data_IF_540302136116
#
_entry.id   IF_540302136116
#
_cell.length_a   1.000
_cell.length_b   1.000
_cell.length_c   1.000
_cell.angle_alpha   90.00
_cell.angle_beta   90.00
_cell.angle_gamma   90.00
#
_symmetry.space_group_name_H-M   'P 1'
#
loop_
_entity.id
_entity.type
_entity.pdbx_description
1 polymer ?
#
# COMPACT_ATOMS: atom_id res chain seq x y z
N UNK A 1 6.49 13.09 -17.45
CA UNK A 1 6.19 11.83 -16.11
C UNK A 1 6.97 11.03 -15.73
N UNK A 2 7.54 10.91 -14.82
CA UNK A 2 8.54 9.41 -14.32
C UNK A 2 7.51 8.76 -13.30
N UNK A 3 7.55 7.57 -13.63
CA UNK A 3 6.73 6.91 -12.46
C UNK A 3 7.82 6.11 -11.77
N UNK A 4 7.41 5.94 -10.70
CA UNK A 4 8.59 4.86 -9.41
C UNK A 4 7.44 3.80 -9.26
N UNK A 5 7.59 2.19 -10.21
CA UNK A 5 6.91 1.50 -9.80
C UNK A 5 7.68 0.64 -8.74
N UNK A 6 6.80 0.45 -7.82
CA UNK A 6 7.16 -0.35 -6.60
C UNK A 6 6.30 -1.36 -6.40
N UNK A 7 6.22 -2.74 -7.45
CA UNK A 7 5.38 -3.52 -7.97
C UNK A 7 5.13 -4.46 -6.69
N UNK A 8 6.44 -5.23 -5.80
CA UNK A 8 6.12 -5.37 -4.74
C UNK A 8 6.36 -5.05 -3.38
N UNK A 9 5.98 -3.35 -3.10
CA UNK A 9 5.54 -2.85 -1.64
C UNK A 9 7.33 -2.82 -0.80
N UNK A 10 7.97 -2.65 -1.59
CA UNK A 10 9.37 -3.19 -1.04
C UNK A 10 10.11 -1.83 -0.59
N UNK A 11 10.00 -0.88 -1.45
CA UNK A 11 10.55 0.23 -0.66
C UNK A 11 9.93 0.73 0.35
N UNK A 12 11.27 0.85 1.13
CA UNK A 12 10.87 2.20 2.88
C UNK A 12 10.50 2.89 2.83
N UNK A 13 9.87 3.71 3.65
CA UNK A 13 9.38 5.12 3.78
C UNK A 13 10.80 6.16 3.67
N UNK A 14 11.83 5.33 4.34
CA UNK A 14 12.54 6.35 4.20
C UNK A 14 13.35 6.77 2.68
N UNK A 15 13.64 5.58 2.50
CA UNK A 15 13.94 5.39 1.16
C UNK A 15 13.07 6.05 0.08
N UNK A 16 11.79 6.00 -0.09
CA UNK A 16 10.53 6.36 -0.71
C UNK A 16 11.01 8.02 -0.57
N UNK A 17 11.07 8.32 0.66
CA UNK A 17 11.85 9.88 0.84
C UNK A 17 12.77 10.39 0.09
N UNK A 18 14.04 9.93 -0.12
CA UNK A 18 15.08 10.05 -0.62
C UNK A 18 15.10 9.72 -1.34
N UNK A 19 14.58 9.32 -2.21
CA UNK A 19 14.48 8.84 -3.78
C UNK A 19 13.81 9.67 -4.36
N UNK A 20 12.40 10.50 -3.50
CA UNK A 20 10.95 11.51 -4.00
C UNK A 20 12.16 12.44 -3.98
N UNK A 21 12.93 13.13 -3.37
CA UNK A 21 13.66 14.49 -2.97
C UNK A 21 14.67 14.85 -4.03
N UNK A 22 15.65 13.39 -4.05
CA UNK A 22 16.20 13.35 -5.14
C UNK A 22 16.11 13.28 -6.60
N UNK A 23 14.74 13.18 -7.12
CA UNK A 23 14.65 13.07 -8.14
C UNK A 23 13.67 14.40 -8.60
N UNK A 24 12.54 14.71 -7.45
CA UNK A 24 12.53 16.09 -7.74
C UNK A 24 13.92 17.63 -8.05
N UNK A 25 14.59 17.14 -7.31
CA UNK A 25 15.86 18.34 -7.39
C UNK A 25 16.46 18.09 -8.57
N UNK A 26 16.66 16.87 -9.14
CA UNK A 26 16.99 16.65 -10.55
C UNK A 26 16.68 16.40 -11.66
N UNK A 27 15.38 16.39 -12.09
CA UNK A 27 14.21 16.86 -13.26
C UNK A 27 13.08 17.36 -12.82
N UNK A 28 12.81 18.37 -13.74
CA UNK A 28 11.79 19.04 -13.94
C UNK A 28 10.37 18.52 -14.21
N UNK A 29 10.45 17.19 -14.45
CA UNK A 29 9.08 16.38 -14.90
C UNK A 29 8.02 15.98 -12.99
N UNK A 30 6.78 15.84 -13.84
CA UNK A 30 6.28 15.41 -12.77
C UNK A 30 6.30 13.70 -12.22
N UNK A 31 6.43 13.59 -11.13
CA UNK A 31 7.36 12.30 -10.18
C UNK A 31 5.74 11.51 -9.74
N UNK A 32 5.46 10.18 -9.96
CA UNK A 32 4.53 9.70 -9.74
C UNK A 32 5.48 8.12 -8.91
N UNK A 33 4.88 8.17 -8.06
CA UNK A 33 4.59 7.33 -6.91
C UNK A 33 3.55 5.64 -6.83
N UNK A 34 3.97 4.98 -7.78
CA UNK A 34 3.47 3.46 -6.89
C UNK A 34 3.68 2.39 -6.14
N UNK A 35 3.18 1.58 -5.30
CA UNK A 35 3.33 0.81 -4.43
C UNK A 35 2.65 0.31 -4.24
N UNK A 36 2.65 -1.09 -3.47
CA UNK A 36 1.88 -1.96 -3.19
C UNK A 36 1.96 -2.47 -1.26
N UNK A 37 0.75 -2.66 -0.67
CA UNK A 37 0.66 -2.90 1.02
C UNK A 37 1.18 -4.17 1.20
N UNK A 38 1.95 -5.39 0.74
CA UNK A 38 1.85 -6.35 1.05
C UNK A 38 2.83 -7.04 2.25
N UNK A 39 3.99 -5.69 2.00
CA UNK A 39 5.26 -6.20 2.84
C UNK A 39 4.68 -5.28 4.03
N UNK A 40 4.09 -4.24 4.17
CA UNK A 40 3.30 -3.40 5.22
C UNK A 40 4.06 -2.01 4.99
N UNK A 41 4.42 -1.47 3.95
CA UNK A 41 5.45 -0.29 3.75
C UNK A 41 4.31 0.42 3.10
N UNK A 42 3.37 0.77 1.97
CA UNK A 42 3.21 0.96 1.13
C UNK A 42 1.85 2.04 2.00
N UNK A 43 1.81 2.35 2.43
CA UNK A 43 0.68 3.16 3.31
C UNK A 43 1.77 4.62 3.88
N UNK A 44 2.81 4.16 4.16
CA UNK A 44 4.55 5.12 4.80
C UNK A 44 4.49 5.42 4.01
N UNK A 45 5.32 4.47 2.88
CA UNK A 45 5.88 5.17 1.87
C UNK A 45 5.23 6.40 1.03
N UNK A 46 4.22 5.76 0.45
CA UNK A 46 3.50 6.86 0.06
C UNK A 46 2.88 8.36 0.61
N UNK A 47 2.84 8.18 1.88
CA UNK A 47 3.08 9.20 3.12
C UNK A 47 4.43 10.05 2.85
N UNK A 48 5.28 9.56 3.16
CA UNK A 48 6.47 9.68 3.02
C UNK A 48 7.01 10.38 1.28
N UNK A 49 6.55 9.67 0.52
CA UNK A 49 6.66 10.66 -1.24
C UNK A 49 6.01 11.59 -1.12
N UNK A 50 4.45 11.34 -0.46
CA UNK A 50 3.36 12.90 -0.48
C UNK A 50 4.67 14.00 0.06
N UNK A 51 5.31 13.68 1.52
CA UNK A 51 5.51 14.67 1.96
C UNK A 51 7.02 15.20 1.29
N UNK A 52 7.59 14.44 0.51
CA UNK A 52 8.68 14.59 -0.34
C UNK A 52 8.75 14.94 -1.07
N UNK A 53 7.09 15.60 -1.97
CA UNK A 53 6.66 16.32 -3.34
C UNK A 53 6.36 15.20 -4.35
N UNK A 54 5.72 14.32 -4.22
CA UNK A 54 6.03 13.61 -5.08
C UNK A 54 4.54 14.57 -5.98
N UNK A 55 4.16 14.31 -6.91
CA UNK A 55 2.64 15.02 -7.98
C UNK A 55 2.05 14.01 -7.96
N UNK A 56 2.18 12.82 -8.20
CA UNK A 56 0.83 11.52 -7.93
C UNK A 56 1.28 10.86 -7.58
N UNK A 57 0.30 10.07 -6.60
CA UNK A 57 0.38 8.66 -5.93
C UNK A 57 -0.96 7.61 -6.56
N UNK A 58 -0.26 6.57 -6.70
CA UNK A 58 -1.24 5.23 -6.99
C UNK A 58 -2.39 4.97 -5.86
N UNK A 59 -3.67 4.95 -5.68
CA UNK A 59 -4.20 4.07 -4.58
C UNK A 59 -5.40 3.28 -5.17
N UNK A 60 -5.62 2.64 -4.31
CA UNK A 60 -7.00 2.09 -4.77
C UNK A 60 -8.43 2.31 -4.14
N UNK A 61 -9.41 1.78 -4.20
CA UNK A 61 -11.02 2.46 -3.44
C UNK A 61 -10.59 1.53 -2.18
N UNK A 62 -11.10 1.86 -1.13
CA UNK A 62 -10.82 0.98 0.43
C UNK A 62 -11.27 -0.20 0.05
N UNK A 63 -12.42 -0.38 -0.21
CA UNK A 63 -12.50 -2.16 -0.36
C UNK A 63 -12.03 -3.04 -1.68
N UNK A 64 -11.43 -2.63 -2.06
CA UNK A 64 -10.22 -3.06 -3.10
C UNK A 64 -8.78 -2.99 -2.87
N UNK A 65 -8.54 -1.98 -1.57
CA UNK A 65 -7.09 -1.39 -1.10
C UNK A 65 -6.70 -2.44 -0.47
N UNK A 66 -4.96 -2.38 0.30
CA UNK A 66 -4.23 -3.22 0.98
C UNK A 66 -3.79 -3.85 0.73
N UNK A 67 -3.14 -4.94 1.55
CA UNK A 67 -2.76 -6.24 1.11
C UNK A 67 -1.80 -6.17 0.07
N UNK A 68 -2.28 -6.90 -1.27
CA UNK A 68 -1.45 -7.29 -2.62
C UNK A 68 -2.22 -5.66 -3.75
N UNK A 69 -3.06 -5.20 -3.25
CA UNK A 69 -3.10 -3.76 -3.82
C UNK A 69 -2.62 -2.59 -3.49
N UNK A 70 -2.59 -1.31 -3.89
CA UNK A 70 -2.22 -0.50 -3.58
C UNK A 70 -2.83 0.38 -2.51
N UNK A 71 -2.41 1.52 -1.52
CA UNK A 71 -3.05 2.12 -0.30
C UNK A 71 -4.38 3.04 -1.11
N UNK A 72 -5.39 2.95 -0.04
CA UNK A 72 -6.68 2.96 0.20
C UNK A 72 -6.76 4.17 0.33
N UNK A 73 -7.56 5.21 -0.99
CA UNK A 73 -7.39 6.33 -1.33
C UNK A 73 -8.25 6.98 -0.21
N UNK A 74 -8.81 6.94 0.74
CA UNK A 74 -9.83 7.14 1.46
C UNK A 74 -8.97 7.50 2.68
N UNK A 75 -7.58 6.65 2.90
CA UNK A 75 -6.31 7.13 4.25
C UNK A 75 -5.48 8.15 3.47
N UNK A 76 -5.13 7.81 2.07
CA UNK A 76 -4.46 9.16 1.49
C UNK A 76 -5.45 10.45 1.16
N UNK A 77 -6.47 10.37 0.87
CA UNK A 77 -7.35 11.57 1.20
C UNK A 77 -6.99 12.35 2.85
N UNK A 78 -7.71 11.79 3.62
CA UNK A 78 -7.26 12.04 4.84
C UNK A 78 -5.84 12.75 5.54
N UNK A 79 -4.75 11.77 5.02
CA UNK A 79 -3.09 12.64 5.23
C UNK A 79 -3.29 14.05 4.36
N UNK A 80 -4.04 13.96 2.99
CA UNK A 80 -3.91 15.05 2.26
C UNK A 80 -4.82 16.13 3.07
N UNK A 81 -5.78 15.84 3.43
CA UNK A 81 -6.47 16.86 3.86
C UNK A 81 -5.60 17.60 5.28
N UNK A 82 -5.02 16.49 6.28
CA UNK A 82 -4.21 17.18 7.76
C UNK A 82 -2.81 17.96 6.82
N UNK A 83 -2.46 17.39 5.35
CA UNK A 83 -1.23 18.38 4.94
C UNK A 83 -1.77 19.29 4.33
N UNK A 84 -2.78 19.83 4.09
CA UNK A 84 -3.89 20.93 3.63
C UNK A 84 -3.47 21.04 1.68
N UNK A 85 -3.06 19.57 1.55
CA UNK A 85 -3.25 19.47 0.20
C UNK A 85 -4.46 19.22 -0.93
N UNK A 86 -5.21 19.48 -1.66
CA UNK A 86 -6.31 19.28 -2.47
C UNK A 86 -5.66 18.25 -3.98
N UNK A 87 -6.51 17.33 -3.58
CA UNK A 87 -6.26 15.80 -4.59
C UNK A 87 -7.48 16.54 -6.01
N UNK A 88 -8.56 17.48 -5.73
CA UNK A 88 -9.37 17.72 -6.78
C UNK A 88 -10.16 16.81 -6.87
N UNK A 89 -10.03 15.40 -6.03
CA UNK A 89 -11.58 14.09 -6.32
C UNK A 89 -12.76 14.06 -5.54
N UNK A 90 -13.68 13.97 -6.50
CA UNK A 90 -15.24 13.93 -6.19
C UNK A 90 -15.58 13.06 -4.75
N UNK A 91 -15.41 13.44 -3.46
CA UNK A 91 -15.32 12.36 -2.42
C UNK A 91 -17.06 11.80 -2.65
N UNK A 92 -18.15 12.50 -2.73
CA UNK A 92 -19.03 11.60 -3.33
C UNK A 92 -19.06 10.67 -3.81
N UNK A 93 -18.41 10.78 -5.42
CA UNK A 93 -18.11 9.84 -6.05
C UNK A 93 -17.21 8.90 -5.57
N UNK A 94 -16.42 8.78 -4.61
CA UNK A 94 -15.65 8.06 -3.87
C UNK A 94 -16.58 6.87 -3.21
N UNK A 95 -17.43 7.67 -2.22
CA UNK A 95 -18.36 6.99 -1.74
C UNK A 95 -18.93 5.76 -2.35
N UNK A 96 -20.25 6.49 -3.41
CA UNK A 96 -20.43 5.69 -4.22
C UNK A 96 -20.03 4.85 -4.90
N UNK A 97 -18.72 4.67 -5.65
CA UNK A 97 -18.04 3.43 -6.15
C UNK A 97 -17.28 2.75 -5.04
N UNK A 98 -17.25 3.12 -3.78
CA UNK A 98 -16.52 2.14 -2.49
C UNK A 98 -18.11 1.27 -2.69
N UNK A 99 -19.23 1.69 -2.48
CA UNK A 99 -20.74 0.63 -2.27
C UNK A 99 -20.87 -0.30 -3.65
N UNK A 100 -20.58 0.32 -4.61
CA UNK A 100 -20.77 -0.49 -5.73
C UNK A 100 -19.62 -1.37 -6.06
N UNK A 101 -18.07 -1.19 -5.85
CA UNK A 101 -17.20 -1.86 -5.64
C UNK A 101 -17.36 -3.18 -4.43
N UNK A 102 -18.22 -3.15 -3.66
CA UNK A 102 -18.23 -3.81 -2.43
C UNK A 102 -19.22 -4.86 -2.76
N UNK A 103 -20.52 -4.42 -3.23
CA UNK A 103 -21.23 -5.29 -3.83
C UNK A 103 -20.50 -6.41 -5.35
N UNK A 104 -20.03 -5.49 -6.41
CA UNK A 104 -18.95 -6.47 -7.08
C UNK A 104 -17.92 -7.38 -6.31
N UNK A 105 -17.03 -7.43 -5.39
CA UNK A 105 -16.54 -7.96 -4.23
C UNK A 105 -17.35 -9.34 -3.96
N UNK A 106 -18.41 -8.96 -3.36
CA UNK A 106 -19.57 -10.19 -2.69
C UNK A 106 -19.92 -11.35 -4.30
N UNK A 107 -20.26 -10.31 -5.49
CA UNK A 107 -20.57 -11.13 -6.20
C UNK A 107 -19.28 -12.25 -7.03
N UNK A 108 -17.83 -11.77 -6.60
CA UNK A 108 -16.39 -12.52 -6.78
C UNK A 108 -16.07 -12.83 -5.56
N UNK A 109 -16.79 -13.52 -4.71
CA UNK A 109 -16.52 -14.03 -3.81
C UNK A 109 -16.05 -15.47 -3.86
N UNK A 110 -15.73 -15.73 -5.08
CA UNK A 110 -15.22 -17.85 -5.29
C UNK A 110 -13.65 -17.34 -5.58
N UNK A 111 -13.24 -16.13 -6.12
CA UNK A 111 -12.15 -15.26 -6.99
C UNK A 111 -11.56 -15.06 -5.78
N UNK A 112 -11.80 -14.50 -4.54
CA UNK A 112 -11.75 -13.54 -3.58
C UNK A 112 -10.59 -14.42 -2.56
N UNK A 113 -9.08 -14.27 -3.02
CA UNK A 113 -8.58 -14.90 -1.73
C UNK A 113 -8.42 -14.00 -0.60
N UNK A 114 -8.96 -12.97 -0.22
CA UNK A 114 -8.48 -12.61 1.17
C UNK A 114 -10.55 -12.04 1.93
N UNK A 115 -10.87 -12.89 2.21
CA UNK A 115 -12.29 -12.88 3.03
C UNK A 115 -12.52 -11.45 4.28
N UNK A 116 -11.93 -10.90 3.93
CA UNK A 116 -11.49 -9.48 4.82
C UNK A 116 -11.93 -7.91 4.27
N UNK A 117 -12.72 -7.55 4.71
CA UNK A 117 -13.02 -6.35 3.83
C UNK A 117 -13.15 -5.24 5.46
N UNK A 118 -12.57 -3.78 4.46
CA UNK A 118 -12.54 -2.89 5.25
C UNK A 118 -13.68 -2.54 6.25
N UNK A 119 -13.74 -1.43 7.11
CA UNK A 119 -14.77 -1.02 7.85
C UNK A 119 -15.66 -0.61 6.81
N UNK A 120 -16.80 0.21 7.25
CA UNK A 120 -17.77 0.99 6.01
C UNK A 120 -17.18 2.38 6.84
N UNK A 121 -17.18 2.85 6.08
CA UNK A 121 -16.46 4.48 6.35
C UNK A 121 -16.52 5.35 5.21
N UNK A 122 -17.54 6.27 5.59
CA UNK A 122 -17.97 7.82 4.38
C UNK A 122 -16.81 8.68 4.77
N UNK A 123 -15.73 8.74 4.32
CA UNK A 123 -15.56 10.19 4.26
C UNK A 123 -15.87 11.27 4.03
N UNK A 124 -16.95 11.47 3.35
CA UNK A 124 -17.71 12.85 3.49
C UNK A 124 -18.55 13.21 4.84
N UNK A 125 -19.15 12.03 5.91
CA UNK A 125 -19.97 11.87 6.62
C UNK A 125 -19.37 11.59 8.50
N UNK A 126 -18.82 10.63 8.12
CA UNK A 126 -18.27 10.18 8.89
C UNK A 126 -16.99 10.93 10.01
N UNK A 127 -17.01 10.68 11.08
CA UNK A 127 -15.53 11.40 11.78
C UNK A 127 -14.82 9.65 12.37
N UNK A 128 -13.55 10.26 12.39
CA UNK A 128 -12.64 9.40 13.08
C UNK A 128 -12.41 9.99 14.67
N UNK A 129 -12.90 8.41 15.55
CA UNK A 129 -12.10 8.44 16.91
C UNK A 129 -10.90 9.15 16.86
N UNK A 130 -10.94 10.30 18.30
CA UNK A 130 -9.89 11.17 18.47
C UNK A 130 -8.28 10.47 18.64
N UNK A 131 -8.71 9.09 19.14
CA UNK A 131 -7.31 8.21 18.73
C UNK A 131 -6.81 7.89 17.84
N UNK A 132 -7.56 7.74 16.73
CA UNK A 132 -7.21 7.38 15.11
C UNK A 132 -6.61 8.40 14.83
N UNK A 133 -7.55 9.54 14.76
CA UNK A 133 -7.33 10.90 14.20
C UNK A 133 -5.87 11.17 14.57
N UNK A 134 -5.68 11.12 15.62
CA UNK A 134 -4.07 11.30 16.41
C UNK A 134 -3.13 10.46 15.70
N UNK A 135 -3.33 9.17 15.05
CA UNK A 135 -2.88 8.36 14.70
C UNK A 135 -1.87 8.94 13.00
N UNK A 136 -3.14 10.02 12.56
CA UNK A 136 -2.68 10.23 11.19
C UNK A 136 -1.39 11.73 11.64
N UNK A 137 -1.53 12.40 12.63
CA UNK A 137 -1.28 13.55 12.80
C UNK A 137 -0.07 12.93 13.10
N UNK A 138 0.47 12.11 14.14
CA UNK A 138 1.37 11.27 14.64
C UNK A 138 2.77 10.81 13.44
N UNK A 139 1.71 10.24 12.61
CA UNK A 139 2.48 9.73 10.88
C UNK A 139 3.23 10.70 10.21
N UNK A 140 2.51 11.81 10.58
CA UNK A 140 2.71 13.36 9.37
C UNK A 140 4.15 13.51 10.26
N UNK A 141 3.90 13.27 11.46
CA UNK A 141 5.05 13.92 12.73
C UNK A 141 6.58 13.32 12.54
N UNK A 142 6.09 11.86 12.06
CA UNK A 142 7.76 10.86 12.13
C UNK A 142 8.00 11.24 10.59
N UNK A 143 6.87 11.14 9.80
CA UNK A 143 7.39 10.83 8.43
C UNK A 143 8.24 12.16 8.52
N UNK A 144 7.68 14.03 8.99
CA UNK A 144 8.91 14.93 8.47
C UNK A 144 9.93 14.42 9.35
N UNK A 145 10.05 13.92 10.86
CA UNK A 145 11.20 13.36 11.37
C UNK A 145 12.43 12.97 10.70
N UNK A 146 11.52 12.00 10.11
CA UNK A 146 12.49 10.67 9.20
C UNK A 146 12.52 9.26 10.27
N UNK A 147 11.50 9.36 11.04
CA UNK A 147 11.09 8.37 12.02
C UNK A 147 10.78 6.73 11.50
N UNK A 148 11.13 6.26 10.83
CA UNK A 148 10.71 5.32 9.93
C UNK A 148 9.65 4.25 10.92
N UNK A 149 10.89 3.56 11.52
CA UNK A 149 10.43 2.71 12.60
C UNK A 149 8.52 3.12 13.32
N UNK A 150 8.65 4.74 13.79
CA UNK A 150 7.11 5.12 14.61
C UNK A 150 6.44 5.15 13.26
N UNK A 151 6.65 5.64 11.99
CA UNK A 151 5.91 6.08 11.22
C UNK A 151 5.29 4.86 10.79
N UNK A 152 6.07 3.49 10.77
CA UNK A 152 5.66 2.18 10.42
C UNK A 152 4.23 1.66 11.42
N UNK A 153 4.64 1.94 12.84
CA UNK A 153 3.95 1.99 13.94
C UNK A 153 2.61 2.86 13.56
N UNK A 154 2.73 3.47 13.51
CA UNK A 154 1.78 4.62 13.02
C UNK A 154 0.43 3.78 12.14
N UNK A 155 1.04 3.86 10.69
CA UNK A 155 0.36 3.57 9.86
C UNK A 155 -0.11 2.34 9.38
N UNK A 156 0.41 1.13 10.41
CA UNK A 156 0.29 -0.38 10.49
C UNK A 156 -1.01 -0.21 11.51
N UNK A 157 -1.34 0.69 12.63
CA UNK A 157 -2.27 0.62 13.65
C UNK A 157 -3.19 1.84 13.24
N UNK A 158 -3.03 2.72 12.15
CA UNK A 158 -4.28 2.93 10.79
C UNK A 158 -4.81 1.88 10.90
N UNK A 159 -4.31 1.26 9.29
CA UNK A 159 -4.32 0.05 8.76
C UNK A 159 -5.43 -0.85 9.62
N UNK A 160 -5.05 -1.47 10.63
CA UNK A 160 -5.68 -2.19 11.66
C UNK A 160 -6.89 -1.88 12.34
N UNK A 161 -6.97 -0.30 12.36
CA UNK A 161 -8.05 -0.28 12.74
C UNK A 161 -9.09 0.11 11.60
N UNK A 162 -9.34 0.39 10.42
CA UNK A 162 -9.83 0.25 9.00
C UNK A 162 -10.23 -1.14 8.56
N UNK A 163 -9.40 -2.01 9.73
CA UNK A 163 -9.92 -3.80 9.29
C UNK A 163 -9.03 -4.53 7.68
N UNK A 164 -7.98 -3.43 7.73
CA UNK A 164 -7.03 -3.79 6.29
C UNK A 164 -5.90 -4.96 6.30
N UNK A 165 -5.81 -6.16 5.48
CA UNK A 165 -5.24 -7.02 5.76
C UNK A 165 -3.29 -7.04 6.34
N UNK A 166 -3.13 -7.36 7.50
CA UNK A 166 -2.03 -7.23 8.71
C UNK A 166 -0.82 -8.08 7.41
N UNK A 167 0.56 -7.04 7.19
CA UNK A 167 1.51 -7.14 6.31
C UNK A 167 1.90 -8.68 6.33
N UNK A 168 2.19 -9.61 5.11
CA UNK A 168 2.91 -11.17 4.98
C UNK A 168 4.78 -10.54 4.89
N UNK A 169 5.40 -10.92 6.00
CA UNK A 169 7.11 -10.90 5.87
C UNK A 169 7.27 -11.95 5.58
N UNK A 170 6.69 -13.10 4.54
CA UNK A 170 7.39 -13.69 3.60
C UNK A 170 7.34 -13.09 2.35
N UNK A 171 6.51 -12.08 2.51
CA UNK A 171 6.72 -11.18 0.91
C UNK A 171 7.47 -10.27 0.51
N UNK A 172 8.00 -9.39 1.98
CA UNK A 172 8.91 -8.90 2.16
C UNK A 172 10.27 -9.90 2.38
N UNK A 173 10.73 -10.93 2.42
CA UNK A 173 11.71 -11.39 2.53
C UNK A 173 12.06 -12.60 1.15
N UNK A 174 11.08 -12.25 0.38
CA UNK A 174 11.29 -13.05 -0.80
C UNK A 174 10.54 -12.41 -2.11
N UNK A 175 11.04 -10.70 -1.64
CA UNK A 175 11.21 -9.93 -2.70
C UNK A 175 10.08 -10.20 -3.84
N UNK A 176 9.33 -10.77 -3.98
CA UNK A 176 7.91 -11.52 -5.09
C UNK A 176 6.90 -10.74 -4.96
N UNK A 177 6.82 -9.64 -6.13
CA UNK A 177 5.90 -9.06 -6.58
C UNK A 177 4.15 -9.89 -6.28
N UNK A 178 3.25 -9.04 -5.32
CA UNK A 178 1.94 -9.12 -4.81
C UNK A 178 1.36 -10.43 -5.82
N UNK A 179 0.89 -10.06 -6.72
CA UNK A 179 0.40 -10.34 -7.88
C UNK A 179 1.39 -12.22 -8.26
N UNK A 180 2.49 -11.62 -8.45
CA UNK A 180 3.06 -13.34 -8.67
C UNK A 180 3.49 -14.15 -7.28
N UNK A 181 3.07 -13.64 -6.39
CA UNK A 181 2.97 -14.66 -5.34
C UNK A 181 1.64 -15.05 -4.97
N UNK A 182 0.56 -14.60 -4.97
CA UNK A 182 -0.91 -14.82 -5.58
C UNK A 182 -1.40 -16.05 -6.44
N UNK A 183 -0.54 -15.49 -7.61
CA UNK A 183 -0.94 -16.19 -8.69
C UNK A 183 0.16 -17.90 -8.82
N UNK A 184 1.15 -17.64 -7.82
CA UNK A 184 2.21 -18.51 -7.66
C UNK A 184 1.52 -19.55 -6.84
N UNK A 185 0.57 -19.20 -5.55
CA UNK A 185 0.42 -19.98 -4.93
C UNK A 185 -1.27 -20.78 -5.27
N UNK A 186 -1.81 -20.05 -6.40
CA UNK A 186 -2.84 -20.43 -6.89
C UNK A 186 -2.29 -21.75 -7.63
N UNK A 187 -1.39 -21.77 -8.45
CA UNK A 187 -0.74 -22.61 -8.91
C UNK A 187 -0.17 -24.02 -8.20
N UNK A 188 0.03 -23.34 -7.46
CA UNK A 188 0.97 -24.77 -6.15
C UNK A 188 -0.50 -25.62 -5.41
N UNK A 189 -1.18 -24.76 -5.52
CA UNK A 189 -2.47 -25.34 -4.91
C UNK A 189 -3.19 -26.29 -6.28
N UNK A 190 -3.34 -25.40 -7.47
CA UNK A 190 -4.03 -26.01 -8.25
C UNK A 190 -3.33 -27.92 -8.36
N UNK A 191 -1.68 -27.72 -8.17
CA UNK A 191 -0.95 -28.70 -8.83
C UNK A 191 -0.90 -29.76 -7.08
N UNK A 192 -1.67 -29.38 -6.00
CA UNK A 192 -1.52 -29.84 -4.97
C UNK A 192 -0.03 -30.34 -4.39
N UNK A 193 0.77 -29.20 -4.61
CA UNK A 193 2.12 -28.67 -4.33
C UNK A 193 2.64 -27.54 -3.24
N UNK A 194 1.26 -26.62 -2.36
CA UNK A 194 1.42 -26.13 -1.89
C UNK A 194 1.95 -26.40 -0.52
N UNK A 195 2.91 -27.67 -0.14
CA UNK A 195 3.21 -27.73 0.87
C UNK A 195 4.87 -27.06 0.50
N UNK A 196 5.04 -27.00 -0.70
CA UNK A 196 6.90 -26.78 -1.36
C UNK A 196 6.58 -25.21 -1.22
N UNK A 197 5.63 -24.22 -0.73
CA UNK A 197 5.97 -23.25 -0.76
C UNK A 197 6.30 -22.29 0.11
N UNK A 198 7.27 -22.78 1.35
CA UNK A 198 8.35 -22.38 1.92
C UNK A 198 9.51 -22.60 1.19
N UNK A 199 10.02 -23.52 0.69
CA UNK A 199 11.20 -23.65 -0.37
C UNK A 199 11.50 -23.12 -1.07
N UNK A 200 10.12 -23.18 -2.12
CA UNK A 200 10.04 -21.44 -3.20
C UNK A 200 10.19 -19.97 -3.05
N UNK A 201 10.09 -20.07 -1.69
CA UNK A 201 9.92 -18.36 -0.91
C UNK A 201 11.61 -18.21 -0.59
N UNK A 202 12.11 -19.01 -0.16
CA UNK A 202 13.74 -19.98 0.03
C UNK A 202 14.28 -19.46 -0.87
N UNK A 203 13.92 -20.30 -2.29
CA UNK A 203 14.82 -20.38 -3.53
C UNK A 203 14.17 -19.33 -4.32
N UNK A 204 13.42 -18.57 -4.31
CA UNK A 204 13.48 -17.56 -5.61
C UNK A 204 14.81 -16.26 -4.89
N UNK A 205 14.98 -16.42 -4.00
CA UNK A 205 16.27 -15.20 -3.86
C UNK A 205 17.88 -15.47 -4.10
N UNK A 206 17.80 -16.69 -3.76
CA UNK A 206 18.85 -17.31 -4.50
C UNK A 206 19.15 -17.65 -5.90
N UNK A 207 18.23 -18.16 -6.72
CA UNK A 207 17.90 -17.88 -8.48
C UNK A 207 18.14 -16.47 -8.53
N UNK A 208 17.61 -15.25 -8.12
CA UNK A 208 17.39 -14.07 -8.17
C UNK A 208 19.10 -13.86 -8.29
N UNK A 209 19.84 -13.80 -7.51
CA UNK A 209 21.55 -13.65 -7.42
C UNK A 209 22.11 -14.36 -8.17
N UNK A 210 22.09 -16.08 -8.59
CA UNK A 210 22.24 -16.89 -9.57
C UNK A 210 22.43 -16.13 -10.89
N UNK A 211 20.99 -15.48 -11.29
CA UNK A 211 20.33 -14.95 -12.52
C UNK A 211 21.04 -13.04 -12.45
N UNK A 212 22.34 -13.25 -11.42
CA UNK A 212 22.52 -11.74 -11.35
C UNK A 212 21.97 -9.96 -10.58
N UNK A 213 21.02 -10.63 -10.76
CA UNK A 213 20.54 -9.72 -9.27
C UNK A 213 18.94 -9.33 -10.48
N UNK A 214 18.51 -9.48 -11.20
CA UNK A 214 17.51 -8.98 -12.15
C UNK A 214 16.36 -8.32 -11.26
N UNK A 215 15.99 -7.05 -11.23
CA UNK A 215 14.83 -6.57 -10.68
C UNK A 215 13.39 -7.00 -10.99
#
# INVERSE_FOLDING_TARGET
MITIKDMAGLITPNESGELMRRLKKEVNLPIDFHTHCTPGYGLASTLMAIINGADIVDTSISTLAGGPAAPAFELVQIFADKLGLDTGVNLDAIVKINQELKQIRKELAEFDSYKQFPIDFDITADTLPKAVDKLFDSAISFAKAGDEQELLEATLAIESWFNFIAPDSRVRNAEIPGGMYTNMLAQLRQMKMDDLLPKVLETVPLVRVEAGCPP
#
